data_IF_876126601103
#
_entry.id   IF_876126601103
#
_cell.length_a   1.000
_cell.length_b   1.000
_cell.length_c   1.000
_cell.angle_alpha   90.00
_cell.angle_beta   90.00
_cell.angle_gamma   90.00
#
_symmetry.space_group_name_H-M   'P 1'
#
loop_
_entity.id
_entity.type
_entity.pdbx_description
1 polymer ?
2 branched ?
3 non-polymer ?
4 non-polymer ?
5 non-polymer ?
6 water ?
#
# COMPACT_ATOMS: atom_id res chain seq x y z
N UNK A 38 -4.01 -27.31 4.09
CA UNK A 38 -3.49 -27.08 5.46
C UNK A 38 -3.98 -25.79 6.16
N UNK A 39 -4.58 -24.87 5.40
CA UNK A 39 -4.94 -23.54 5.96
C UNK A 39 -3.71 -22.65 6.25
N UNK A 40 -2.65 -22.81 5.47
CA UNK A 40 -1.44 -22.00 5.60
C UNK A 40 -1.01 -21.34 4.26
N UNK A 41 -1.66 -21.67 3.16
CA UNK A 41 -1.18 -21.20 1.86
C UNK A 41 -1.49 -19.71 1.63
N UNK A 42 -0.70 -19.11 0.74
CA UNK A 42 -0.88 -17.72 0.37
C UNK A 42 -2.22 -17.49 -0.29
N UNK A 43 -2.81 -16.29 -0.06
CA UNK A 43 -3.98 -15.87 -0.77
C UNK A 43 -3.63 -14.81 -1.79
N UNK A 44 -3.96 -15.08 -3.05
CA UNK A 44 -3.61 -14.22 -4.17
C UNK A 44 -4.68 -13.19 -4.53
N UNK A 45 -5.69 -13.05 -3.66
CA UNK A 45 -6.66 -11.96 -3.72
C UNK A 45 -6.51 -11.05 -2.48
N UNK A 46 -5.35 -11.12 -1.83
CA UNK A 46 -5.01 -10.28 -0.68
C UNK A 46 -3.77 -9.50 -1.02
N UNK A 47 -3.91 -8.17 -1.00
CA UNK A 47 -2.88 -7.23 -1.46
C UNK A 47 -2.39 -6.42 -0.30
N UNK A 48 -1.10 -6.41 -0.02
CA UNK A 48 -0.60 -5.67 1.11
C UNK A 48 0.30 -4.53 0.61
N UNK A 49 -0.07 -3.28 0.97
CA UNK A 49 0.67 -2.11 0.47
C UNK A 49 2.04 -2.00 1.10
N UNK A 50 3.05 -1.97 0.23
CA UNK A 50 4.45 -2.07 0.61
C UNK A 50 5.23 -0.85 0.12
N UNK A 51 6.10 -0.37 0.99
CA UNK A 51 6.90 0.83 0.72
C UNK A 51 8.36 0.42 0.72
N UNK A 52 9.07 0.85 -0.35
CA UNK A 52 10.46 0.48 -0.65
C UNK A 52 11.39 1.68 -0.54
N UNK A 53 11.02 2.68 0.28
CA UNK A 53 11.70 3.96 0.31
C UNK A 53 12.63 4.14 1.51
N UNK A 54 12.84 3.06 2.29
CA UNK A 54 13.71 3.16 3.46
C UNK A 54 15.15 2.91 3.09
N UNK A 55 16.11 3.52 3.77
CA UNK A 55 17.52 3.20 3.51
C UNK A 55 18.23 2.83 4.79
N UNK A 56 19.39 2.20 4.64
CA UNK A 56 20.29 2.01 5.79
C UNK A 56 21.71 2.39 5.40
N UNK A 57 22.52 2.67 6.40
CA UNK A 57 23.90 2.89 6.14
C UNK A 57 24.52 1.68 5.40
N UNK A 58 24.16 0.47 5.82
CA UNK A 58 24.78 -0.76 5.28
C UNK A 58 24.67 -0.82 3.78
N UNK A 59 23.51 -0.48 3.22
CA UNK A 59 23.28 -0.62 1.79
C UNK A 59 23.31 0.72 1.04
N UNK A 60 22.58 1.71 1.56
CA UNK A 60 22.39 2.98 0.86
C UNK A 60 23.36 4.07 1.26
N UNK A 61 24.07 3.89 2.36
CA UNK A 61 24.91 4.93 2.93
C UNK A 61 24.16 6.03 3.68
N UNK A 62 22.86 5.85 3.89
CA UNK A 62 22.05 6.82 4.56
C UNK A 62 20.74 6.16 4.98
N UNK A 63 20.20 6.67 6.08
CA UNK A 63 18.86 6.39 6.59
C UNK A 63 17.63 7.21 6.01
N UNK A 64 17.45 7.02 4.71
CA UNK A 64 16.34 7.56 3.97
C UNK A 64 14.99 7.15 4.58
N UNK A 65 14.09 8.12 4.67
CA UNK A 65 12.74 7.99 5.24
C UNK A 65 12.71 7.81 6.75
N UNK A 66 13.69 7.09 7.34
CA UNK A 66 13.79 7.11 8.80
C UNK A 66 14.00 8.56 9.26
N UNK A 67 14.77 9.32 8.47
CA UNK A 67 14.83 10.78 8.54
C UNK A 67 13.73 11.32 7.64
N UNK A 68 13.00 12.33 8.11
CA UNK A 68 11.87 12.85 7.33
C UNK A 68 11.52 14.23 7.79
N UNK A 69 11.12 15.07 6.86
CA UNK A 69 10.62 16.40 7.20
C UNK A 69 9.33 16.31 7.99
N UNK A 70 9.16 17.21 8.95
CA UNK A 70 7.89 17.34 9.68
C UNK A 70 6.99 18.27 8.88
N UNK A 71 5.77 17.84 8.60
CA UNK A 71 4.87 18.61 7.77
C UNK A 71 4.32 19.84 8.53
N UNK A 72 4.30 21.02 7.91
CA UNK A 72 3.60 22.16 8.52
C UNK A 72 2.10 21.88 8.64
N UNK A 73 1.49 22.55 9.59
CA UNK A 73 0.04 22.49 9.77
C UNK A 73 -0.67 23.25 8.64
N UNK A 74 -1.45 22.57 7.78
CA UNK A 74 -2.12 23.31 6.68
C UNK A 74 -3.08 24.39 7.16
N UNK A 75 -3.49 24.32 8.43
CA UNK A 75 -4.33 25.35 9.04
C UNK A 75 -3.60 26.29 10.06
N UNK A 76 -2.26 26.20 10.16
CA UNK A 76 -1.49 26.81 11.28
C UNK A 76 -0.74 28.12 11.02
N UNK A 77 -1.03 28.76 9.90
CA UNK A 77 -0.49 30.10 9.62
C UNK A 77 0.93 30.09 9.07
N UNK A 78 1.46 31.28 8.81
CA UNK A 78 2.76 31.45 8.15
C UNK A 78 3.92 31.42 9.13
N UNK A 79 5.12 31.26 8.59
CA UNK A 79 6.34 31.29 9.39
C UNK A 79 6.57 30.06 10.26
N UNK A 80 5.89 28.95 9.99
CA UNK A 80 6.16 27.70 10.70
C UNK A 80 7.52 27.19 10.24
N UNK A 81 8.29 26.72 11.20
CA UNK A 81 9.57 26.07 10.92
C UNK A 81 9.49 24.75 11.65
N UNK A 82 8.72 23.81 11.08
CA UNK A 82 8.42 22.55 11.75
C UNK A 82 9.61 21.65 11.99
N UNK A 83 10.67 21.81 11.21
CA UNK A 83 11.87 21.00 11.36
C UNK A 83 11.79 19.62 10.73
N UNK A 84 12.72 18.79 11.19
CA UNK A 84 12.89 17.46 10.62
C UNK A 84 13.20 16.47 11.69
N UNK A 85 12.82 15.24 11.43
CA UNK A 85 13.18 14.09 12.28
C UNK A 85 14.52 13.57 11.69
N UNK A 86 15.57 13.41 12.49
CA UNK A 86 16.88 13.16 11.90
C UNK A 86 17.17 11.74 11.48
N UNK A 87 16.33 10.78 11.88
CA UNK A 87 16.57 9.40 11.50
C UNK A 87 17.78 8.77 12.17
N UNK A 88 18.09 9.23 13.37
CA UNK A 88 19.08 8.61 14.23
C UNK A 88 18.47 7.33 14.81
N UNK A 89 19.30 6.53 15.48
CA UNK A 89 18.74 5.36 16.14
C UNK A 89 17.65 5.78 17.13
N UNK A 90 17.87 6.89 17.84
CA UNK A 90 16.99 7.34 18.88
C UNK A 90 15.72 8.01 18.36
N UNK A 91 15.77 8.62 17.17
CA UNK A 91 14.69 9.51 16.68
C UNK A 91 14.42 9.23 15.19
N UNK A 92 13.41 8.38 14.94
CA UNK A 92 12.99 8.02 13.60
C UNK A 92 11.60 8.57 13.32
N UNK A 93 11.23 8.59 12.04
CA UNK A 93 9.99 9.19 11.56
C UNK A 93 8.82 8.20 11.64
N UNK A 94 8.56 7.75 12.86
CA UNK A 94 7.46 6.85 13.16
C UNK A 94 7.12 7.02 14.61
N UNK A 95 5.86 6.75 14.97
CA UNK A 95 5.47 6.63 16.36
C UNK A 95 5.78 5.22 16.91
N UNK A 96 6.11 4.26 16.06
CA UNK A 96 6.49 2.90 16.41
C UNK A 96 7.95 2.68 16.02
N UNK A 97 8.50 1.50 16.34
CA UNK A 97 9.89 1.22 16.08
C UNK A 97 10.03 -0.17 15.49
N UNK A 98 10.63 -0.31 14.29
CA UNK A 98 10.73 -1.62 13.63
C UNK A 98 11.56 -2.63 14.41
N UNK A 99 11.07 -3.87 14.46
CA UNK A 99 11.91 -4.99 14.97
C UNK A 99 13.20 -5.11 14.18
N UNK A 100 13.18 -4.84 12.87
CA UNK A 100 14.36 -4.96 12.03
C UNK A 100 15.27 -3.76 12.08
N UNK A 101 14.94 -2.74 12.87
CA UNK A 101 15.72 -1.53 13.00
C UNK A 101 15.58 -0.63 11.77
N UNK A 102 16.51 0.32 11.63
CA UNK A 102 16.51 1.27 10.52
C UNK A 102 17.05 0.59 9.27
N UNK A 103 16.20 -0.18 8.62
CA UNK A 103 16.61 -1.07 7.55
C UNK A 103 16.64 -0.34 6.18
N UNK A 104 17.39 -0.94 5.25
CA UNK A 104 17.34 -0.54 3.86
C UNK A 104 16.40 -1.43 3.07
N UNK A 105 15.52 -0.78 2.29
CA UNK A 105 14.68 -1.49 1.35
C UNK A 105 15.47 -2.12 0.19
N UNK A 106 16.76 -1.79 0.06
CA UNK A 106 17.65 -2.37 -0.94
C UNK A 106 18.52 -3.48 -0.39
N UNK A 107 18.35 -3.84 0.89
CA UNK A 107 19.16 -4.87 1.52
C UNK A 107 18.54 -6.24 1.20
N UNK A 108 19.19 -7.07 0.39
CA UNK A 108 18.57 -8.37 0.07
C UNK A 108 18.24 -9.21 1.31
N UNK A 109 18.99 -9.04 2.39
CA UNK A 109 18.76 -9.82 3.57
C UNK A 109 17.43 -9.35 4.27
N UNK A 110 17.16 -8.06 4.25
CA UNK A 110 15.88 -7.52 4.77
C UNK A 110 14.75 -8.03 3.88
N UNK A 111 14.96 -8.03 2.58
CA UNK A 111 13.89 -8.42 1.65
C UNK A 111 13.52 -9.88 1.92
N UNK A 112 14.53 -10.73 2.15
CA UNK A 112 14.23 -12.10 2.50
C UNK A 112 13.28 -12.20 3.69
N UNK A 113 13.64 -11.49 4.76
CA UNK A 113 12.85 -11.46 5.99
C UNK A 113 11.46 -10.94 5.71
N UNK A 114 11.33 -9.87 4.95
CA UNK A 114 10.00 -9.39 4.61
C UNK A 114 9.17 -10.45 3.88
N UNK A 115 9.78 -11.19 2.95
CA UNK A 115 9.02 -12.24 2.25
C UNK A 115 8.56 -13.33 3.19
N UNK A 116 9.43 -13.67 4.16
CA UNK A 116 9.01 -14.63 5.16
C UNK A 116 7.85 -14.10 6.01
N UNK A 117 7.83 -12.80 6.27
CA UNK A 117 6.72 -12.18 7.00
C UNK A 117 5.42 -12.23 6.16
N UNK A 118 5.49 -11.98 4.85
CA UNK A 118 4.34 -12.13 3.96
C UNK A 118 3.83 -13.58 4.03
N UNK A 119 4.73 -14.56 4.00
CA UNK A 119 4.32 -15.95 4.11
C UNK A 119 3.58 -16.19 5.43
N UNK A 120 4.10 -15.67 6.54
CA UNK A 120 3.43 -15.82 7.82
C UNK A 120 2.02 -15.18 7.84
N UNK A 121 1.90 -14.03 7.17
CA UNK A 121 0.61 -13.32 7.07
C UNK A 121 -0.35 -13.93 6.08
N UNK A 122 0.16 -14.80 5.19
CA UNK A 122 -0.63 -15.39 4.10
C UNK A 122 -1.04 -14.41 3.02
N UNK A 123 -0.33 -13.28 2.97
CA UNK A 123 -0.67 -12.24 2.00
C UNK A 123 0.09 -12.54 0.70
N UNK A 124 -0.59 -12.95 -0.37
CA UNK A 124 0.10 -13.37 -1.55
C UNK A 124 0.54 -12.32 -2.52
N UNK A 125 0.06 -11.07 -2.36
CA UNK A 125 0.43 -10.01 -3.29
C UNK A 125 1.00 -8.81 -2.54
N UNK A 126 2.18 -8.40 -2.96
CA UNK A 126 2.87 -7.21 -2.48
C UNK A 126 2.55 -6.10 -3.46
N UNK A 127 1.88 -5.04 -2.97
CA UNK A 127 1.44 -3.91 -3.81
C UNK A 127 2.43 -2.77 -3.60
N UNK A 128 3.39 -2.70 -4.52
CA UNK A 128 4.61 -1.89 -4.39
C UNK A 128 4.38 -0.42 -4.75
N UNK A 129 4.61 0.48 -3.81
CA UNK A 129 4.62 1.93 -4.11
C UNK A 129 5.53 2.21 -5.29
N UNK A 130 5.08 3.07 -6.20
CA UNK A 130 5.86 3.34 -7.40
C UNK A 130 5.76 4.81 -7.73
N UNK A 131 6.93 5.49 -7.70
CA UNK A 131 7.05 6.94 -7.76
C UNK A 131 7.72 7.44 -9.02
N UNK A 132 8.01 6.56 -9.98
CA UNK A 132 8.60 6.97 -11.25
C UNK A 132 9.85 7.80 -11.02
N UNK A 133 10.76 7.26 -10.21
CA UNK A 133 11.96 8.04 -9.89
C UNK A 133 12.96 8.05 -11.04
N UNK A 134 12.89 7.10 -11.97
CA UNK A 134 13.77 7.03 -13.16
C UNK A 134 15.23 7.10 -12.72
N UNK A 135 15.59 6.25 -11.80
CA UNK A 135 16.96 6.19 -11.34
C UNK A 135 17.36 4.77 -11.13
N UNK A 136 18.64 4.55 -11.28
CA UNK A 136 19.29 3.27 -11.12
C UNK A 136 18.90 2.54 -9.82
N UNK A 137 18.85 3.30 -8.75
CA UNK A 137 18.64 2.68 -7.46
C UNK A 137 17.21 2.10 -7.35
N UNK A 138 16.23 2.79 -7.96
CA UNK A 138 14.83 2.29 -8.04
C UNK A 138 14.78 1.03 -8.85
N UNK A 139 15.41 1.05 -10.00
CA UNK A 139 15.39 -0.13 -10.87
C UNK A 139 16.01 -1.32 -10.17
N UNK A 140 17.11 -1.10 -9.46
CA UNK A 140 17.73 -2.21 -8.76
C UNK A 140 16.80 -2.78 -7.68
N UNK A 141 16.21 -1.91 -6.91
CA UNK A 141 15.37 -2.34 -5.82
C UNK A 141 14.14 -3.13 -6.34
N UNK A 142 13.51 -2.65 -7.41
CA UNK A 142 12.36 -3.37 -7.92
C UNK A 142 12.75 -4.80 -8.32
N UNK A 143 13.89 -4.95 -9.00
CA UNK A 143 14.37 -6.28 -9.33
C UNK A 143 14.65 -7.13 -8.13
N UNK A 144 15.27 -6.56 -7.11
CA UNK A 144 15.53 -7.34 -5.86
C UNK A 144 14.23 -7.80 -5.22
N UNK A 145 13.23 -6.94 -5.19
CA UNK A 145 11.95 -7.27 -4.57
C UNK A 145 11.26 -8.41 -5.36
N UNK A 146 11.20 -8.32 -6.68
CA UNK A 146 10.65 -9.39 -7.49
C UNK A 146 11.40 -10.70 -7.27
N UNK A 147 12.73 -10.66 -7.25
CA UNK A 147 13.52 -11.88 -7.05
C UNK A 147 13.20 -12.51 -5.70
N UNK A 148 13.20 -11.69 -4.64
CA UNK A 148 12.94 -12.24 -3.30
C UNK A 148 11.54 -12.77 -3.19
N UNK A 149 10.57 -12.04 -3.73
CA UNK A 149 9.19 -12.49 -3.72
C UNK A 149 9.05 -13.86 -4.38
N UNK A 150 9.70 -14.06 -5.51
CA UNK A 150 9.49 -15.32 -6.24
C UNK A 150 9.96 -16.51 -5.45
N UNK A 151 10.99 -16.33 -4.62
CA UNK A 151 11.52 -17.47 -3.86
C UNK A 151 10.47 -18.02 -2.91
N UNK A 152 9.49 -17.22 -2.53
CA UNK A 152 8.43 -17.59 -1.63
C UNK A 152 7.06 -17.63 -2.26
N UNK A 153 7.00 -17.59 -3.59
CA UNK A 153 5.75 -17.65 -4.34
C UNK A 153 4.86 -16.42 -4.11
N UNK A 154 5.46 -15.32 -3.64
CA UNK A 154 4.70 -14.08 -3.54
C UNK A 154 4.73 -13.38 -4.89
N UNK A 155 3.64 -12.65 -5.15
CA UNK A 155 3.48 -11.90 -6.37
C UNK A 155 3.59 -10.39 -6.10
N UNK A 156 3.92 -9.62 -7.13
CA UNK A 156 4.11 -8.19 -7.01
C UNK A 156 3.25 -7.49 -8.05
N UNK A 157 2.49 -6.48 -7.59
CA UNK A 157 1.83 -5.53 -8.46
C UNK A 157 2.27 -4.14 -8.06
N UNK A 158 1.93 -3.15 -8.87
CA UNK A 158 2.36 -1.76 -8.64
C UNK A 158 1.21 -0.87 -8.21
N UNK A 159 1.57 0.00 -7.25
CA UNK A 159 0.69 1.03 -6.67
C UNK A 159 1.22 2.36 -7.23
N UNK A 160 0.53 2.87 -8.26
CA UNK A 160 1.00 4.02 -9.02
C UNK A 160 0.68 5.31 -8.29
N UNK A 161 1.71 5.96 -7.79
CA UNK A 161 1.60 7.12 -6.97
C UNK A 161 1.45 8.40 -7.77
N UNK A 162 1.15 9.53 -7.13
CA UNK A 162 0.96 10.81 -7.85
C UNK A 162 2.28 11.49 -8.09
N UNK A 163 3.03 10.96 -9.04
CA UNK A 163 4.33 11.49 -9.43
C UNK A 163 4.14 12.78 -10.26
N UNK A 164 5.19 13.62 -10.36
CA UNK A 164 5.04 14.94 -10.99
C UNK A 164 4.53 14.84 -12.43
N UNK A 165 3.53 15.66 -12.75
CA UNK A 165 2.95 15.72 -14.08
C UNK A 165 2.33 14.41 -14.53
N UNK A 166 1.98 13.52 -13.59
CA UNK A 166 1.27 12.31 -13.96
C UNK A 166 0.06 12.68 -14.80
N UNK A 167 -0.13 11.95 -15.90
CA UNK A 167 -1.27 12.17 -16.78
C UNK A 167 -1.51 10.87 -17.55
N UNK A 168 -2.59 10.77 -18.33
CA UNK A 168 -2.87 9.43 -18.91
C UNK A 168 -1.84 9.01 -19.96
N UNK A 169 -1.20 9.97 -20.62
CA UNK A 169 -0.21 9.62 -21.65
C UNK A 169 1.04 9.03 -21.00
N UNK A 170 1.63 9.74 -20.03
CA UNK A 170 2.78 9.14 -19.37
C UNK A 170 2.40 7.94 -18.51
N UNK A 171 1.19 7.87 -18.00
CA UNK A 171 0.74 6.62 -17.33
C UNK A 171 0.77 5.48 -18.30
N UNK A 172 0.23 5.68 -19.52
CA UNK A 172 0.30 4.59 -20.48
C UNK A 172 1.72 4.16 -20.75
N UNK A 173 2.59 5.16 -20.97
CA UNK A 173 3.99 4.84 -21.27
C UNK A 173 4.64 4.09 -20.13
N UNK A 174 4.29 4.45 -18.90
CA UNK A 174 4.83 3.76 -17.72
C UNK A 174 4.27 2.39 -17.50
N UNK A 175 2.98 2.19 -17.80
CA UNK A 175 2.40 0.84 -17.77
C UNK A 175 3.08 -0.03 -18.81
N UNK A 176 3.28 0.47 -20.01
CA UNK A 176 4.01 -0.25 -21.04
C UNK A 176 5.40 -0.61 -20.53
N UNK A 177 6.09 0.34 -19.95
CA UNK A 177 7.45 0.09 -19.48
C UNK A 177 7.46 -0.96 -18.38
N UNK A 178 6.56 -0.87 -17.42
CA UNK A 178 6.54 -1.84 -16.32
C UNK A 178 6.19 -3.24 -16.82
N UNK A 179 5.20 -3.36 -17.72
CA UNK A 179 4.85 -4.67 -18.25
C UNK A 179 6.02 -5.21 -19.10
N UNK A 180 6.66 -4.36 -19.89
CA UNK A 180 7.78 -4.81 -20.74
C UNK A 180 8.95 -5.26 -19.87
N UNK A 181 9.29 -4.47 -18.86
CA UNK A 181 10.47 -4.77 -18.01
C UNK A 181 10.25 -5.97 -17.10
N UNK A 182 9.05 -6.05 -16.51
CA UNK A 182 8.78 -6.97 -15.39
C UNK A 182 7.73 -8.00 -15.69
N UNK A 183 6.99 -7.88 -16.79
CA UNK A 183 5.85 -8.75 -17.02
C UNK A 183 6.17 -10.22 -17.17
N UNK A 184 7.39 -10.52 -17.63
CA UNK A 184 7.80 -11.90 -17.72
C UNK A 184 8.51 -12.42 -16.49
N UNK A 185 8.67 -11.59 -15.45
CA UNK A 185 9.26 -12.07 -14.22
C UNK A 185 8.24 -13.02 -13.60
N UNK A 186 8.68 -14.17 -13.07
CA UNK A 186 7.72 -15.12 -12.51
C UNK A 186 6.92 -14.61 -11.31
N UNK A 187 7.40 -13.57 -10.63
CA UNK A 187 6.63 -12.98 -9.53
C UNK A 187 5.71 -11.85 -9.93
N UNK A 188 5.66 -11.48 -11.20
CA UNK A 188 4.76 -10.40 -11.60
C UNK A 188 3.31 -10.89 -11.52
N UNK A 189 2.47 -10.13 -10.82
CA UNK A 189 1.09 -10.54 -10.58
C UNK A 189 0.20 -10.45 -11.84
N UNK A 190 -0.63 -11.48 -12.03
CA UNK A 190 -1.75 -11.39 -12.96
C UNK A 190 -2.99 -12.00 -12.31
N UNK A 191 -4.13 -11.43 -12.65
CA UNK A 191 -5.44 -11.95 -12.22
C UNK A 191 -6.16 -12.28 -13.52
N UNK A 192 -6.50 -13.55 -13.67
CA UNK A 192 -7.13 -14.05 -14.89
C UNK A 192 -6.46 -13.52 -16.18
N UNK A 193 -5.13 -13.55 -16.18
CA UNK A 193 -4.35 -13.13 -17.33
C UNK A 193 -3.98 -11.67 -17.44
N UNK A 194 -4.48 -10.83 -16.54
CA UNK A 194 -4.23 -9.39 -16.62
C UNK A 194 -3.39 -8.90 -15.47
N UNK A 195 -2.40 -8.03 -15.72
CA UNK A 195 -1.79 -7.27 -14.62
C UNK A 195 -2.85 -6.46 -13.87
N UNK A 196 -2.49 -6.05 -12.65
CA UNK A 196 -3.38 -5.18 -11.87
C UNK A 196 -2.58 -3.98 -11.35
N UNK A 197 -3.12 -2.79 -11.45
CA UNK A 197 -2.51 -1.60 -10.85
C UNK A 197 -3.51 -0.90 -9.95
N UNK A 198 -3.02 -0.46 -8.79
CA UNK A 198 -3.77 0.47 -7.93
C UNK A 198 -3.33 1.88 -8.28
N UNK A 199 -4.27 2.81 -8.43
CA UNK A 199 -3.96 4.19 -8.81
C UNK A 199 -4.30 5.12 -7.64
N UNK A 200 -3.26 5.58 -6.93
CA UNK A 200 -3.47 6.42 -5.77
C UNK A 200 -3.91 7.82 -6.19
N UNK A 201 -4.87 8.41 -5.47
CA UNK A 201 -5.34 9.79 -5.73
C UNK A 201 -5.70 9.93 -7.20
N UNK A 202 -6.44 8.92 -7.72
CA UNK A 202 -6.87 8.92 -9.10
C UNK A 202 -7.76 10.11 -9.46
N UNK A 203 -8.44 10.70 -8.46
CA UNK A 203 -9.29 11.86 -8.67
C UNK A 203 -8.54 13.10 -9.14
N UNK A 204 -7.23 13.11 -9.03
CA UNK A 204 -6.42 14.21 -9.56
C UNK A 204 -6.42 14.26 -11.07
N UNK A 205 -6.94 13.22 -11.74
CA UNK A 205 -7.05 13.18 -13.19
C UNK A 205 -8.55 13.07 -13.50
N UNK A 206 -9.05 13.90 -14.40
CA UNK A 206 -10.44 13.96 -14.80
C UNK A 206 -10.89 12.66 -15.44
N UNK A 207 -12.15 12.25 -15.22
CA UNK A 207 -12.71 11.12 -15.99
C UNK A 207 -12.56 11.24 -17.47
N UNK A 208 -12.70 12.46 -18.02
CA UNK A 208 -12.57 12.58 -19.47
C UNK A 208 -11.16 12.18 -19.97
N UNK A 209 -10.15 12.40 -19.15
CA UNK A 209 -8.80 11.92 -19.48
C UNK A 209 -8.70 10.42 -19.28
N UNK A 210 -9.17 9.91 -18.14
CA UNK A 210 -9.14 8.48 -17.90
C UNK A 210 -9.79 7.68 -19.04
N UNK A 211 -10.92 8.17 -19.56
CA UNK A 211 -11.66 7.48 -20.61
C UNK A 211 -10.77 7.19 -21.81
N UNK A 212 -9.85 8.11 -22.12
CA UNK A 212 -8.98 7.96 -23.27
C UNK A 212 -8.05 6.75 -23.13
N UNK A 213 -7.71 6.43 -21.89
CA UNK A 213 -6.85 5.29 -21.58
C UNK A 213 -7.62 4.01 -21.34
N UNK A 214 -8.81 4.11 -20.74
CA UNK A 214 -9.48 2.98 -20.13
C UNK A 214 -10.77 2.55 -20.80
N UNK A 215 -11.41 3.39 -21.61
CA UNK A 215 -12.50 2.90 -22.42
C UNK A 215 -11.95 2.07 -23.57
N UNK A 216 -12.68 1.02 -24.02
CA UNK A 216 -12.22 0.28 -25.18
C UNK A 216 -12.11 1.16 -26.44
N UNK A 217 -12.85 2.26 -26.48
CA UNK A 217 -12.79 3.18 -27.60
C UNK A 217 -11.88 4.37 -27.39
N UNK A 218 -11.20 4.42 -26.25
CA UNK A 218 -10.40 5.57 -25.93
C UNK A 218 -9.28 5.81 -26.91
N UNK A 219 -8.94 7.08 -27.08
CA UNK A 219 -7.92 7.44 -28.01
C UNK A 219 -6.58 6.77 -27.86
N UNK A 220 -6.20 6.50 -26.60
CA UNK A 220 -4.95 5.81 -26.29
C UNK A 220 -5.21 4.55 -25.45
N UNK A 221 -6.25 3.83 -25.82
CA UNK A 221 -6.71 2.73 -24.98
C UNK A 221 -5.62 1.69 -24.78
N UNK A 222 -5.68 1.08 -23.58
CA UNK A 222 -4.95 -0.17 -23.31
C UNK A 222 -5.83 -1.38 -23.53
N UNK A 223 -7.15 -1.20 -23.69
CA UNK A 223 -8.01 -2.37 -23.82
C UNK A 223 -7.71 -3.10 -25.12
N UNK A 224 -7.68 -4.45 -25.04
CA UNK A 224 -7.43 -5.31 -26.19
C UNK A 224 -6.01 -5.19 -26.73
N UNK A 225 -5.11 -4.59 -25.96
CA UNK A 225 -3.72 -4.52 -26.32
C UNK A 225 -2.90 -5.45 -25.44
N UNK A 226 -1.61 -5.56 -25.76
CA UNK A 226 -0.68 -6.30 -24.93
C UNK A 226 -0.51 -5.72 -23.53
N UNK A 227 -0.98 -4.49 -23.34
CA UNK A 227 -0.74 -3.74 -22.12
C UNK A 227 -2.00 -3.51 -21.32
N UNK A 228 -3.05 -4.30 -21.61
CA UNK A 228 -4.28 -4.20 -20.85
C UNK A 228 -3.97 -4.60 -19.39
N UNK A 229 -4.78 -4.08 -18.47
CA UNK A 229 -4.61 -4.32 -17.06
C UNK A 229 -5.90 -4.01 -16.33
N UNK A 230 -6.06 -4.61 -15.16
CA UNK A 230 -7.11 -4.21 -14.24
C UNK A 230 -6.66 -2.94 -13.52
N UNK A 231 -7.41 -1.87 -13.69
CA UNK A 231 -7.06 -0.55 -13.15
C UNK A 231 -8.01 -0.24 -12.02
N UNK A 232 -7.45 -0.12 -10.83
CA UNK A 232 -8.22 0.02 -9.60
C UNK A 232 -8.03 1.46 -9.09
N UNK A 233 -9.11 2.26 -9.17
CA UNK A 233 -9.05 3.65 -8.75
C UNK A 233 -9.41 3.83 -7.29
N UNK A 234 -9.12 4.99 -6.76
CA UNK A 234 -9.34 5.27 -5.34
C UNK A 234 -10.75 5.85 -5.14
N UNK A 235 -11.63 5.12 -4.49
CA UNK A 235 -12.94 5.66 -4.09
C UNK A 235 -12.76 6.47 -2.81
N UNK A 236 -12.96 7.79 -2.87
CA UNK A 236 -12.81 8.66 -1.70
C UNK A 236 -14.15 9.01 -1.08
N UNK A 237 -14.92 9.90 -1.73
CA UNK A 237 -16.04 10.57 -1.09
C UNK A 237 -17.37 9.90 -1.36
N UNK A 238 -18.45 10.68 -1.39
CA UNK A 238 -19.79 10.10 -1.37
C UNK A 238 -20.14 9.44 -2.71
N UNK A 239 -21.14 8.55 -2.71
CA UNK A 239 -21.55 7.91 -3.95
C UNK A 239 -21.94 8.86 -5.05
N UNK A 240 -22.56 9.99 -4.71
CA UNK A 240 -22.97 10.90 -5.76
C UNK A 240 -21.80 11.44 -6.61
N UNK A 241 -20.62 11.52 -6.02
CA UNK A 241 -19.42 11.90 -6.73
C UNK A 241 -18.72 10.64 -7.29
N UNK A 242 -18.55 9.61 -6.48
CA UNK A 242 -17.69 8.49 -6.86
C UNK A 242 -18.30 7.58 -7.92
N UNK A 243 -19.63 7.35 -7.86
CA UNK A 243 -20.25 6.45 -8.83
C UNK A 243 -20.00 6.94 -10.28
N UNK A 244 -20.36 8.20 -10.59
CA UNK A 244 -20.09 8.62 -11.95
C UNK A 244 -18.60 8.74 -12.26
N UNK A 245 -17.77 9.08 -11.28
CA UNK A 245 -16.34 9.14 -11.54
C UNK A 245 -15.82 7.77 -12.02
N UNK A 246 -16.16 6.72 -11.26
CA UNK A 246 -15.65 5.41 -11.60
C UNK A 246 -16.18 4.92 -12.95
N UNK A 247 -17.48 5.12 -13.18
CA UNK A 247 -18.06 4.70 -14.46
C UNK A 247 -17.49 5.48 -15.62
N UNK A 248 -17.42 6.81 -15.52
CA UNK A 248 -17.00 7.66 -16.61
C UNK A 248 -15.50 7.52 -16.88
N UNK A 249 -14.73 7.16 -15.85
CA UNK A 249 -13.29 6.93 -16.02
C UNK A 249 -12.98 5.54 -16.56
N UNK A 250 -13.95 4.62 -16.52
CA UNK A 250 -13.74 3.25 -16.99
C UNK A 250 -12.73 2.47 -16.17
N UNK A 251 -12.62 2.78 -14.88
CA UNK A 251 -11.84 1.89 -14.00
C UNK A 251 -12.49 0.52 -13.93
N UNK A 252 -11.65 -0.50 -13.75
CA UNK A 252 -12.13 -1.87 -13.53
C UNK A 252 -12.61 -2.11 -12.14
N UNK A 253 -12.22 -1.27 -11.19
CA UNK A 253 -12.57 -1.46 -9.81
C UNK A 253 -12.09 -0.31 -8.98
N UNK A 254 -12.22 -0.45 -7.67
CA UNK A 254 -11.88 0.60 -6.76
C UNK A 254 -11.43 0.05 -5.43
N UNK A 255 -10.57 0.81 -4.76
CA UNK A 255 -10.07 0.55 -3.43
C UNK A 255 -10.24 1.80 -2.59
N UNK A 256 -10.00 1.69 -1.28
CA UNK A 256 -10.28 2.80 -0.37
C UNK A 256 -9.05 3.36 0.35
N UNK A 257 -7.97 2.57 0.40
CA UNK A 257 -6.68 2.85 1.01
C UNK A 257 -6.68 3.13 2.52
N UNK A 258 -7.37 4.19 2.97
CA UNK A 258 -7.03 4.73 4.28
C UNK A 258 -7.30 3.75 5.40
N UNK A 259 -6.31 3.63 6.30
CA UNK A 259 -6.43 2.72 7.43
C UNK A 259 -7.31 3.26 8.53
N UNK A 260 -7.52 4.58 8.55
CA UNK A 260 -8.26 5.25 9.62
C UNK A 260 -9.74 5.28 9.28
N UNK A 261 -10.54 4.57 10.08
CA UNK A 261 -11.98 4.52 9.83
C UNK A 261 -12.57 5.92 9.86
N UNK A 262 -13.44 6.20 8.90
CA UNK A 262 -14.09 7.49 8.87
C UNK A 262 -13.30 8.62 8.28
N UNK A 263 -12.06 8.40 7.87
CA UNK A 263 -11.28 9.47 7.27
C UNK A 263 -11.95 9.98 5.97
N UNK A 264 -12.50 9.05 5.20
CA UNK A 264 -13.31 9.35 4.03
C UNK A 264 -14.58 8.51 4.11
N UNK A 265 -15.55 8.82 3.24
CA UNK A 265 -16.69 7.96 3.06
C UNK A 265 -16.23 6.52 2.75
N UNK A 266 -15.28 6.41 1.82
CA UNK A 266 -14.82 5.11 1.39
C UNK A 266 -14.14 4.29 2.47
N UNK A 267 -13.49 4.96 3.42
CA UNK A 267 -12.82 4.28 4.51
C UNK A 267 -13.72 4.20 5.76
N UNK A 268 -15.04 4.30 5.58
CA UNK A 268 -16.02 4.10 6.65
C UNK A 268 -16.65 2.74 6.43
N UNK A 269 -16.25 1.71 7.20
CA UNK A 269 -16.66 0.35 6.83
C UNK A 269 -18.15 0.06 6.79
N UNK A 270 -18.97 0.82 7.51
CA UNK A 270 -20.40 0.62 7.40
C UNK A 270 -20.94 0.91 5.98
N UNK A 271 -20.16 1.61 5.14
CA UNK A 271 -20.54 1.78 3.77
C UNK A 271 -20.19 0.63 2.82
N UNK A 272 -19.43 -0.33 3.30
CA UNK A 272 -18.87 -1.35 2.39
C UNK A 272 -19.91 -2.28 1.80
N UNK A 273 -20.95 -2.66 2.55
CA UNK A 273 -21.99 -3.51 1.95
C UNK A 273 -22.61 -2.81 0.74
N UNK A 274 -22.96 -1.54 0.87
CA UNK A 274 -23.58 -0.78 -0.21
C UNK A 274 -22.61 -0.52 -1.37
N UNK A 275 -21.34 -0.29 -1.05
CA UNK A 275 -20.33 -0.13 -2.11
C UNK A 275 -20.15 -1.42 -2.90
N UNK A 276 -20.16 -2.53 -2.21
CA UNK A 276 -20.04 -3.82 -2.89
C UNK A 276 -21.26 -4.09 -3.78
N UNK A 277 -22.46 -3.79 -3.27
CA UNK A 277 -23.69 -3.96 -4.07
C UNK A 277 -23.59 -3.15 -5.38
N UNK A 278 -23.16 -1.90 -5.29
CA UNK A 278 -22.99 -1.09 -6.48
C UNK A 278 -21.93 -1.68 -7.41
N UNK A 279 -20.82 -2.12 -6.83
CA UNK A 279 -19.76 -2.71 -7.63
C UNK A 279 -20.28 -3.89 -8.43
N UNK A 280 -21.00 -4.80 -7.76
CA UNK A 280 -21.53 -5.97 -8.41
C UNK A 280 -22.51 -5.59 -9.54
N UNK A 281 -23.37 -4.61 -9.28
CA UNK A 281 -24.35 -4.18 -10.27
C UNK A 281 -23.70 -3.54 -11.48
N UNK A 282 -22.48 -3.02 -11.34
CA UNK A 282 -21.83 -2.29 -12.40
C UNK A 282 -20.57 -2.96 -12.94
N UNK A 283 -20.35 -4.23 -12.60
CA UNK A 283 -19.24 -5.00 -13.15
C UNK A 283 -17.87 -4.51 -12.68
N UNK A 284 -17.79 -3.97 -11.47
CA UNK A 284 -16.55 -3.43 -10.93
C UNK A 284 -16.05 -4.28 -9.79
N UNK A 285 -14.72 -4.31 -9.63
CA UNK A 285 -14.08 -5.04 -8.55
C UNK A 285 -13.81 -4.14 -7.35
N UNK A 286 -14.47 -4.37 -6.23
CA UNK A 286 -14.24 -3.60 -5.01
C UNK A 286 -13.20 -4.30 -4.15
N UNK A 287 -12.13 -3.58 -3.80
CA UNK A 287 -11.03 -4.08 -2.99
C UNK A 287 -10.90 -3.17 -1.76
N UNK A 288 -11.77 -3.35 -0.76
CA UNK A 288 -11.66 -2.47 0.42
C UNK A 288 -10.32 -2.62 1.09
N UNK A 289 -9.87 -1.53 1.70
CA UNK A 289 -8.59 -1.52 2.44
C UNK A 289 -8.85 -1.56 3.93
N UNK A 290 -8.14 -2.48 4.60
CA UNK A 290 -8.24 -2.64 6.04
C UNK A 290 -6.88 -2.38 6.65
N UNK A 291 -6.85 -1.85 7.85
CA UNK A 291 -5.59 -1.66 8.55
C UNK A 291 -5.74 -1.78 10.04
N UNK A 292 -4.59 -1.87 10.74
CA UNK A 292 -4.60 -2.22 12.15
C UNK A 292 -4.71 -1.03 13.08
N UNK A 293 -4.61 0.18 12.56
CA UNK A 293 -4.60 1.42 13.35
C UNK A 293 -4.02 2.51 12.47
N UNK A 294 -3.91 3.71 13.06
CA UNK A 294 -3.33 4.85 12.37
C UNK A 294 -2.76 5.80 13.41
N UNK A 295 -1.55 6.27 13.18
CA UNK A 295 -1.01 7.43 13.96
C UNK A 295 0.21 7.95 13.21
N UNK A 296 0.17 9.26 12.92
CA UNK A 296 1.22 9.88 12.11
C UNK A 296 1.76 11.13 12.77
N UNK A 297 1.62 11.26 14.09
CA UNK A 297 1.89 12.54 14.72
C UNK A 297 3.38 12.89 14.87
N UNK A 298 4.31 11.94 14.69
CA UNK A 298 5.73 12.34 14.62
C UNK A 298 5.96 13.23 13.40
N UNK A 299 5.42 12.84 12.24
CA UNK A 299 5.60 13.63 11.02
C UNK A 299 4.50 14.66 10.75
N UNK A 300 3.33 14.51 11.38
CA UNK A 300 2.19 15.41 11.20
C UNK A 300 1.62 15.70 12.58
N UNK A 301 2.30 16.56 13.40
CA UNK A 301 1.91 16.73 14.81
C UNK A 301 0.51 17.29 15.02
N UNK A 302 0.01 17.98 14.00
CA UNK A 302 -1.31 18.61 13.94
C UNK A 302 -2.41 17.64 13.53
N UNK A 303 -2.09 16.38 13.22
CA UNK A 303 -3.05 15.45 12.63
C UNK A 303 -3.62 14.45 13.63
N UNK A 304 -3.63 14.79 14.91
CA UNK A 304 -4.06 13.87 15.92
C UNK A 304 -5.48 13.39 15.82
N UNK A 305 -6.39 14.14 15.17
CA UNK A 305 -7.76 13.67 15.05
C UNK A 305 -7.90 12.40 14.20
N UNK A 306 -6.88 12.08 13.40
CA UNK A 306 -6.90 10.88 12.56
C UNK A 306 -6.38 9.65 13.32
N UNK A 307 -5.85 9.82 14.55
CA UNK A 307 -5.37 8.66 15.29
C UNK A 307 -6.48 7.65 15.48
N UNK A 308 -6.18 6.38 15.23
CA UNK A 308 -7.04 5.25 15.54
C UNK A 308 -6.23 4.28 16.35
N UNK A 309 -6.67 4.03 17.58
CA UNK A 309 -5.94 3.18 18.54
C UNK A 309 -6.10 1.71 18.17
N UNK A 310 -5.01 0.96 18.33
CA UNK A 310 -5.00 -0.47 17.94
C UNK A 310 -5.77 -1.38 18.88
N UNK A 311 -5.86 -1.01 20.15
CA UNK A 311 -6.58 -1.77 21.18
C UNK A 311 -6.26 -3.26 21.13
N UNK A 312 -4.98 -3.56 21.13
CA UNK A 312 -4.50 -4.99 21.21
C UNK A 312 -5.05 -5.86 20.12
N UNK A 313 -5.31 -5.26 18.97
CA UNK A 313 -5.81 -5.98 17.80
C UNK A 313 -7.29 -5.83 17.55
N UNK A 314 -8.05 -5.27 18.49
CA UNK A 314 -9.50 -5.19 18.32
C UNK A 314 -9.90 -4.28 17.17
N UNK A 315 -9.15 -3.22 16.93
CA UNK A 315 -9.44 -2.34 15.76
C UNK A 315 -9.27 -3.11 14.45
N UNK A 316 -8.14 -3.81 14.32
CA UNK A 316 -7.88 -4.58 13.08
C UNK A 316 -8.95 -5.62 12.87
N UNK A 317 -9.31 -6.33 13.94
CA UNK A 317 -10.35 -7.36 13.84
C UNK A 317 -11.65 -6.78 13.32
N UNK A 318 -12.06 -5.63 13.91
CA UNK A 318 -13.31 -5.07 13.50
C UNK A 318 -13.33 -4.68 12.04
N UNK A 319 -12.22 -4.09 11.57
CA UNK A 319 -12.17 -3.62 10.18
C UNK A 319 -12.13 -4.80 9.20
N UNK A 320 -11.31 -5.80 9.50
CA UNK A 320 -11.19 -6.96 8.63
C UNK A 320 -12.53 -7.70 8.57
N UNK A 321 -13.19 -7.83 9.72
CA UNK A 321 -14.51 -8.49 9.73
C UNK A 321 -15.48 -7.77 8.80
N UNK A 322 -15.51 -6.44 8.83
CA UNK A 322 -16.40 -5.70 7.96
C UNK A 322 -16.12 -5.94 6.48
N UNK A 323 -14.84 -6.02 6.12
CA UNK A 323 -14.52 -6.31 4.71
C UNK A 323 -15.05 -7.66 4.30
N UNK A 324 -14.83 -8.69 5.14
CA UNK A 324 -15.27 -10.03 4.82
C UNK A 324 -16.79 -10.07 4.73
N UNK A 325 -17.47 -9.47 5.69
CA UNK A 325 -18.93 -9.42 5.71
C UNK A 325 -19.54 -8.75 4.52
N UNK A 326 -18.81 -7.80 3.91
CA UNK A 326 -19.34 -7.12 2.74
C UNK A 326 -19.39 -8.03 1.53
N UNK A 327 -18.70 -9.16 1.57
CA UNK A 327 -18.82 -10.14 0.48
C UNK A 327 -17.94 -9.83 -0.71
N UNK A 328 -16.83 -9.17 -0.50
CA UNK A 328 -15.91 -8.81 -1.57
C UNK A 328 -15.07 -10.00 -2.01
N UNK A 329 -14.49 -9.83 -3.19
CA UNK A 329 -13.65 -10.80 -3.87
C UNK A 329 -12.16 -10.69 -3.57
N UNK A 330 -11.77 -9.55 -3.00
CA UNK A 330 -10.38 -9.20 -2.80
C UNK A 330 -10.33 -8.16 -1.70
N UNK A 331 -9.23 -8.18 -0.95
CA UNK A 331 -9.01 -7.27 0.17
C UNK A 331 -7.60 -6.71 0.08
N UNK A 332 -7.46 -5.43 0.41
CA UNK A 332 -6.14 -4.81 0.50
C UNK A 332 -5.87 -4.41 1.93
N UNK A 333 -4.59 -4.43 2.29
CA UNK A 333 -4.13 -4.17 3.66
C UNK A 333 -3.22 -2.97 3.65
N UNK A 334 -3.66 -1.95 4.41
CA UNK A 334 -2.90 -0.72 4.64
C UNK A 334 -2.38 -0.76 6.05
N UNK A 335 -1.14 -1.19 6.29
CA UNK A 335 -0.09 -1.40 5.27
C UNK A 335 0.87 -2.46 5.79
N UNK A 336 1.77 -2.93 4.93
CA UNK A 336 2.88 -3.71 5.45
C UNK A 336 3.77 -2.84 6.32
N UNK A 337 4.18 -1.67 5.77
CA UNK A 337 5.28 -0.91 6.35
C UNK A 337 5.23 0.57 6.03
N UNK A 338 4.03 1.19 6.13
CA UNK A 338 3.97 2.67 6.13
C UNK A 338 4.16 3.09 7.62
N UNK A 339 5.44 3.09 8.02
CA UNK A 339 5.81 3.37 9.41
C UNK A 339 5.49 4.82 9.78
N UNK A 340 5.51 5.74 8.82
CA UNK A 340 5.21 7.11 9.13
C UNK A 340 3.79 7.30 9.59
N UNK A 341 2.89 6.47 9.07
CA UNK A 341 1.48 6.58 9.32
C UNK A 341 0.96 5.60 10.38
N UNK A 342 1.85 4.76 10.91
CA UNK A 342 1.45 3.89 11.99
C UNK A 342 0.41 2.87 11.60
N UNK A 343 0.36 2.52 10.32
CA UNK A 343 -0.59 1.54 9.82
C UNK A 343 0.06 0.18 9.58
N UNK A 344 1.34 0.02 9.93
CA UNK A 344 2.09 -1.17 9.54
C UNK A 344 1.65 -2.40 10.31
N UNK A 345 1.68 -3.55 9.62
CA UNK A 345 1.58 -4.87 10.28
C UNK A 345 2.97 -5.46 10.50
N UNK A 346 4.01 -4.90 9.90
CA UNK A 346 5.36 -5.38 10.09
C UNK A 346 5.68 -5.36 11.58
N UNK A 347 6.44 -6.36 12.09
CA UNK A 347 6.78 -6.38 13.52
C UNK A 347 7.46 -5.10 14.01
N UNK A 348 6.99 -4.66 15.20
CA UNK A 348 7.48 -3.52 15.94
C UNK A 348 7.86 -4.00 17.33
N UNK A 349 8.81 -3.30 17.94
CA UNK A 349 9.30 -3.68 19.27
C UNK A 349 9.19 -2.49 20.21
N UNK A 350 9.07 -2.76 21.52
CA UNK A 350 9.17 -1.68 22.49
C UNK A 350 10.53 -1.01 22.40
N UNK A 351 10.52 0.31 22.54
CA UNK A 351 11.77 1.06 22.55
C UNK A 351 11.51 2.42 23.18
N UNK A 352 12.39 2.75 24.12
CA UNK A 352 12.42 4.08 24.69
C UNK A 352 13.83 4.60 24.57
N UNK A 353 13.97 5.69 23.86
CA UNK A 353 15.28 6.31 23.72
C UNK A 353 15.29 7.58 24.51
N UNK A 354 16.44 8.24 24.51
CA UNK A 354 16.55 9.54 25.15
C UNK A 354 15.72 10.60 24.44
N UNK A 355 15.32 10.35 23.19
CA UNK A 355 14.62 11.33 22.40
C UNK A 355 13.10 11.11 22.27
N UNK A 356 12.64 9.88 22.42
CA UNK A 356 11.23 9.57 22.21
C UNK A 356 10.89 8.24 22.85
N UNK A 357 9.66 8.17 23.38
CA UNK A 357 9.12 6.91 23.90
C UNK A 357 8.17 6.36 22.83
N UNK A 358 8.54 5.28 22.15
CA UNK A 358 7.74 4.79 21.03
C UNK A 358 6.53 4.04 21.55
N UNK A 359 5.47 4.03 20.74
CA UNK A 359 4.41 3.07 20.89
C UNK A 359 4.90 1.69 20.52
N UNK A 360 4.16 0.66 20.90
CA UNK A 360 4.51 -0.72 20.60
C UNK A 360 3.24 -1.56 20.61
N UNK A 361 3.37 -2.86 20.36
CA UNK A 361 2.19 -3.72 20.21
C UNK A 361 1.54 -4.13 21.54
N UNK A 362 2.02 -3.53 22.63
CA UNK A 362 1.39 -3.54 23.96
C UNK A 362 1.33 -4.94 24.52
N UNK A 363 0.13 -5.41 24.83
CA UNK A 363 0.01 -6.79 25.26
C UNK A 363 0.25 -7.86 24.25
N UNK A 364 0.35 -7.48 22.98
CA UNK A 364 0.66 -8.46 21.93
C UNK A 364 2.15 -8.48 21.64
N UNK A 365 2.58 -9.63 21.10
CA UNK A 365 3.95 -9.83 20.67
C UNK A 365 4.25 -9.13 19.32
N UNK A 366 5.55 -8.95 19.00
CA UNK A 366 5.88 -8.18 17.75
C UNK A 366 5.25 -8.72 16.48
N UNK A 367 5.14 -10.05 16.33
CA UNK A 367 4.55 -10.66 15.13
C UNK A 367 3.05 -10.83 15.16
N UNK A 368 2.38 -10.25 16.17
CA UNK A 368 0.96 -10.46 16.33
C UNK A 368 0.15 -10.06 15.11
N UNK A 369 0.50 -8.90 14.47
CA UNK A 369 -0.31 -8.46 13.35
C UNK A 369 -0.07 -9.32 12.11
N UNK A 370 1.10 -9.95 11.98
CA UNK A 370 1.29 -10.94 10.90
C UNK A 370 0.40 -12.17 11.13
N UNK A 371 0.48 -12.74 12.35
CA UNK A 371 -0.33 -13.92 12.58
C UNK A 371 -1.82 -13.64 12.65
N UNK A 372 -2.22 -12.44 13.06
CA UNK A 372 -3.63 -12.11 13.02
C UNK A 372 -4.10 -11.89 11.58
N UNK A 373 -3.24 -11.33 10.71
CA UNK A 373 -3.57 -11.26 9.29
C UNK A 373 -3.83 -12.67 8.74
N UNK A 374 -2.98 -13.63 9.10
CA UNK A 374 -3.17 -15.00 8.60
C UNK A 374 -4.53 -15.55 9.06
N UNK A 375 -4.93 -15.26 10.31
CA UNK A 375 -6.25 -15.65 10.82
C UNK A 375 -7.33 -15.10 9.91
N UNK A 376 -7.26 -13.80 9.61
CA UNK A 376 -8.31 -13.17 8.78
C UNK A 376 -8.30 -13.64 7.34
N UNK A 377 -7.11 -13.90 6.76
CA UNK A 377 -7.03 -14.45 5.44
C UNK A 377 -7.78 -15.80 5.41
N UNK A 378 -7.61 -16.61 6.44
CA UNK A 378 -8.36 -17.88 6.50
C UNK A 378 -9.87 -17.68 6.55
N UNK A 379 -10.32 -16.69 7.35
CA UNK A 379 -11.74 -16.39 7.37
C UNK A 379 -12.25 -15.88 6.02
N UNK A 380 -11.42 -15.06 5.35
CA UNK A 380 -11.76 -14.56 4.02
C UNK A 380 -11.91 -15.74 3.03
N UNK A 381 -10.97 -16.67 3.09
CA UNK A 381 -11.00 -17.80 2.16
C UNK A 381 -12.18 -18.69 2.40
N UNK A 382 -12.52 -18.82 3.67
CA UNK A 382 -13.66 -19.66 4.04
C UNK A 382 -14.94 -19.12 3.41
N UNK A 383 -14.97 -17.78 3.25
CA UNK A 383 -16.07 -16.94 2.68
C UNK A 383 -16.17 -16.88 1.18
N UNK A 384 -15.08 -17.23 0.50
CA UNK A 384 -14.90 -16.93 -0.93
C UNK A 384 -15.66 -18.00 -1.66
X LIG B 1 -5.25 13.61 2.24
X LIG B 1 -4.15 12.87 1.49
X LIG B 1 -4.62 12.59 0.07
X LIG B 1 -5.95 11.90 0.11
X LIG B 1 -6.98 12.75 0.83
X LIG B 1 -8.29 12.06 0.99
X LIG B 1 -5.24 14.91 1.72
X LIG B 1 -3.94 11.60 2.15
X LIG B 1 -3.59 11.83 -0.58
X LIG B 1 -6.45 11.67 -1.20
X LIG B 1 -6.52 13.02 2.18
X LIG B 1 -9.33 12.94 1.44
X LIG B 2 -2.63 11.27 2.69
X LIG B 2 -2.43 9.76 2.93
X LIG B 2 -3.23 9.22 4.16
X LIG B 2 -3.04 10.14 5.36
X LIG B 2 -3.37 11.58 4.97
X LIG B 2 -3.24 12.39 6.24
X LIG B 2 -1.04 9.48 3.08
X LIG B 2 -3.04 7.76 4.47
X LIG B 2 -3.98 9.71 6.29
X LIG B 2 -2.41 11.98 3.95
X LIG B 2 -4.41 12.19 7.12
X LIG C 1 -9.29 12.84 -26.96
X LIG C 1 -9.14 13.80 -26.19
X LIG C 1 -8.34 12.06 -27.20
X LIG C 1 -10.60 12.57 -27.61
X LIG D 1 -0.08 6.56 1.44
X LIG D 1 1.36 7.89 -0.21
X LIG D 1 1.64 8.33 2.29
X LIG D 1 0.77 7.16 2.54
X LIG D 1 1.30 8.60 -1.47
X LIG D 1 0.03 7.18 0.04
X LIG D 1 -0.24 6.08 -0.98
X LIG D 1 0.77 5.08 -0.91
X LIG D 1 1.66 8.93 0.87
X LIG D 1 2.94 9.51 0.63
X LIG D 1 2.25 6.97 2.40
X LIG E 1 3.08 10.84 1.20
X LIG E 1 4.24 11.53 0.55
X LIG E 1 5.57 10.88 0.94
X LIG E 1 5.71 10.87 2.45
X LIG E 1 4.50 10.14 3.03
X LIG E 1 4.50 10.19 4.55
X LIG E 1 4.03 11.54 -0.85
X LIG E 1 6.63 11.67 0.36
X LIG E 1 6.89 10.18 2.82
X LIG E 1 3.29 10.82 2.60
X LIG E 1 3.40 9.50 5.12
#
# INVERSE_FOLDING_TARGET
>A
MGSSHHHHHHSSGLVPRGSHMDDNNPSNSENNGGNNNLGTELDYDTFCFYYDWYGSEAIDGQYRHWAHAIAPDPNGGSGQNPGTIPGTQESIASNFYPQLGRYSSSDPNILTKHMDMFVMARTGVLALTWWNEQDETEAKRIGLILDAADKKKIKVCFHLEPYPSRNVQNLRENIVKLITRYGNHPAFYRKDGKPLFFIYDSYLIEPSEWEKLLSPGGSITIRNTAYDALMIGLWTSSPTVQRPFILNAHFDGFYTYFAATGFTYGSTPTNWVSMQKWAKENGKIFIPSVGPGYIDTRIRPWNGSVIRTRTDGQYYDAMYRKAIEAGVSAISITSFNEWHEGSQIEPAVPYTSSEFTYLDYENREPDYYLTRTAYWVGKFRESKQ
>B hetero
1 MAN C1 C2 C3 C4 C5 C6 O1 O2 O3 O4 O5 O6
2 MAN C1 C2 C3 C4 C5 C6 O2 O3 O4 O5 O6
>C hetero
1 ACT C O OXT CH3
>D hetero
1 E9K C7 C4 C2 C1 O4 C5 C6 O6 C3 O3 N2
>E hetero
1 GLC C1 C2 C3 C4 C5 C6 O2 O3 O4 O5 O6
#
